data_IF_065381297587
#
_entry.id   IF_065381297587
#
_cell.length_a   1.000
_cell.length_b   1.000
_cell.length_c   1.000
_cell.angle_alpha   90.00
_cell.angle_beta   90.00
_cell.angle_gamma   90.00
#
_symmetry.space_group_name_H-M   'P 1'
#
loop_
_entity.id
_entity.type
_entity.pdbx_description
1 polymer ?
#
# COMPACT_ATOMS: atom_id res chain seq x y z
N UNK A 1 7.96 -5.58 -16.29
CA UNK A 1 8.48 -6.38 -14.94
C UNK A 1 6.96 -6.38 -14.50
N UNK A 2 6.55 -7.18 -14.09
CA UNK A 2 4.99 -7.19 -13.05
C UNK A 2 5.23 -8.35 -12.08
N UNK A 3 5.00 -7.58 -11.03
CA UNK A 3 5.19 -8.59 -9.50
C UNK A 3 3.91 -9.36 -9.15
N UNK A 4 3.94 -9.92 -8.32
CA UNK A 4 2.62 -10.47 -7.80
C UNK A 4 1.68 -9.30 -7.20
N UNK A 5 2.04 -8.57 -6.26
CA UNK A 5 1.32 -7.74 -6.45
C UNK A 5 0.76 -6.72 -6.68
N UNK A 6 1.09 -6.28 -8.42
CA UNK A 6 0.60 -5.97 -9.11
C UNK A 6 -1.03 -6.54 -9.91
N UNK A 7 -0.73 -7.39 -9.86
CA UNK A 7 -1.91 -8.84 -10.45
C UNK A 7 -2.98 -8.33 -9.46
N UNK A 8 -3.03 -8.13 -8.26
CA UNK A 8 -4.31 -8.29 -7.22
C UNK A 8 -4.32 -6.90 -7.36
N UNK A 9 -3.72 -5.86 -7.71
CA UNK A 9 -4.09 -4.21 -7.41
C UNK A 9 -4.48 -4.01 -8.23
N UNK A 10 -5.92 -3.11 -8.49
CA UNK A 10 -6.42 -2.79 -9.65
C UNK A 10 -6.52 -1.13 -9.25
N UNK A 11 -6.30 -0.53 -8.24
CA UNK A 11 -6.68 1.24 -8.45
C UNK A 11 -5.50 1.07 -6.82
N UNK A 12 -4.47 2.35 -7.26
CA UNK A 12 -3.35 2.50 -6.03
C UNK A 12 -3.48 4.56 -6.57
N UNK A 13 -3.73 5.47 -5.27
CA UNK A 13 -3.50 6.26 -5.97
C UNK A 13 -3.30 7.08 -4.30
N UNK A 14 -2.66 7.94 -4.13
CA UNK A 14 -2.07 8.77 -2.60
C UNK A 14 -2.95 10.02 -2.82
N UNK A 15 -3.80 9.95 -1.46
CA UNK A 15 -4.38 11.65 -1.52
C UNK A 15 -4.64 12.00 0.17
N UNK A 16 -3.96 13.27 0.34
CA UNK A 16 -3.94 13.46 1.85
C UNK A 16 -2.48 12.86 2.45
N UNK A 17 -1.84 12.33 1.79
CA UNK A 17 -0.95 11.63 2.46
C UNK A 17 -1.50 9.80 2.87
N UNK A 18 -2.15 9.81 2.21
CA UNK A 18 -3.27 8.55 2.98
C UNK A 18 -2.98 7.70 1.37
N UNK A 19 -2.07 6.59 1.03
CA UNK A 19 -2.18 5.77 0.28
C UNK A 19 -3.41 4.77 0.29
N UNK A 20 -4.49 4.62 -1.18
CA UNK A 20 -5.63 3.96 -0.65
C UNK A 20 -4.71 2.75 -1.79
N UNK A 21 -5.14 1.55 -1.66
CA UNK A 21 -4.66 0.47 -2.33
C UNK A 21 -6.48 -0.38 -2.54
N UNK A 22 -6.55 -0.63 -3.78
CA UNK A 22 -7.96 -1.19 -4.22
C UNK A 22 -7.27 -2.60 -4.13
N UNK A 23 -7.69 -3.38 -3.49
CA UNK A 23 -7.00 -5.27 -3.91
C UNK A 23 -8.22 -6.52 -4.13
N UNK A 24 -8.05 -7.23 -4.93
CA UNK A 24 -9.14 -8.44 -5.63
C UNK A 24 -9.11 -9.45 -4.84
N UNK A 25 -8.03 -9.89 -3.97
CA UNK A 25 -7.43 -10.48 -3.22
C UNK A 25 -7.88 -10.31 -1.39
N UNK A 26 -8.77 -10.86 -0.94
CA UNK A 26 -9.27 -10.68 0.33
C UNK A 26 -7.95 -10.82 0.92
N UNK A 27 -7.48 -12.30 1.11
CA UNK A 27 -5.97 -12.69 1.50
C UNK A 27 -5.19 -12.15 1.72
N UNK A 28 -4.61 -11.30 0.30
CA UNK A 28 -3.22 -10.74 0.75
C UNK A 28 -4.10 -9.00 1.14
N UNK A 29 -4.86 -9.08 1.42
CA UNK A 29 -5.51 -7.38 1.73
C UNK A 29 -5.14 -7.39 3.46
N UNK A 30 -5.56 -8.99 3.79
CA UNK A 30 -5.48 -9.04 5.45
C UNK A 30 -4.31 -9.06 5.68
N UNK A 31 -3.21 -9.72 5.21
CA UNK A 31 -1.52 -9.57 5.33
C UNK A 31 -0.93 -8.48 5.09
N UNK A 32 -1.43 -7.77 4.30
CA UNK A 32 -1.23 -6.07 3.88
C UNK A 32 -1.22 -4.91 5.46
N UNK A 33 -2.72 -5.29 5.48
CA UNK A 33 -3.28 -4.66 6.71
C UNK A 33 -2.56 -4.98 7.83
N UNK A 34 -1.84 -5.94 7.80
CA UNK A 34 -1.27 -6.91 9.45
C UNK A 34 0.06 -6.00 9.46
N UNK A 35 1.03 -5.67 8.40
CA UNK A 35 2.20 -5.40 8.02
C UNK A 35 2.14 -3.40 7.59
N UNK A 36 0.82 -2.83 7.74
CA UNK A 36 0.48 -1.56 7.61
C UNK A 36 1.65 -0.63 7.82
N UNK A 37 1.83 -0.56 9.27
CA UNK A 37 3.20 0.72 9.33
C UNK A 37 4.28 0.22 9.34
N UNK A 38 4.67 -0.82 8.80
CA UNK A 38 5.52 -1.31 8.34
C UNK A 38 6.14 -0.89 6.83
N UNK A 39 4.65 -0.90 6.40
CA UNK A 39 4.53 -0.65 4.82
C UNK A 39 4.65 1.07 4.45
N UNK A 40 4.34 1.52 5.72
CA UNK A 40 4.18 3.05 5.75
C UNK A 40 5.56 3.16 5.56
N UNK A 41 6.33 2.67 6.98
CA UNK A 41 7.95 3.27 7.10
C UNK A 41 8.83 3.25 5.73
N UNK A 42 8.28 1.44 5.09
CA UNK A 42 9.15 1.10 4.33
C UNK A 42 8.88 1.99 2.77
N UNK A 43 7.87 2.78 2.62
CA UNK A 43 7.92 3.72 1.06
C UNK A 43 8.53 4.93 1.47
N UNK A 44 8.36 5.74 2.65
CA UNK A 44 8.86 6.45 2.99
C UNK A 44 10.41 6.84 3.07
N UNK A 45 10.58 5.72 3.59
CA UNK A 45 12.30 5.49 3.40
C UNK A 45 13.04 5.57 1.80
N UNK A 46 12.06 4.63 1.31
CA UNK A 46 12.67 4.80 -0.25
C UNK A 46 12.64 5.74 -0.71
N UNK A 47 11.43 6.49 -0.67
CA UNK A 47 11.47 8.00 -1.21
C UNK A 47 12.19 9.11 -0.35
N UNK A 48 12.66 8.75 0.52
CA UNK A 48 13.11 9.60 1.37
C UNK A 48 12.78 11.05 2.26
N UNK A 49 11.42 10.67 1.80
CA UNK A 49 10.76 11.85 2.53
C UNK A 49 9.49 11.07 3.31
N UNK A 50 8.72 11.49 4.15
CA UNK A 50 7.21 11.19 4.67
C UNK A 50 6.15 11.81 4.03
N UNK A 51 6.35 10.70 2.89
CA UNK A 51 4.92 11.50 1.88
C UNK A 51 3.91 10.57 2.42
N UNK A 52 3.54 9.26 3.34
CA UNK A 52 2.74 9.05 3.42
C UNK A 52 2.34 8.42 5.27
N UNK A 53 0.89 8.61 5.63
CA UNK A 53 0.90 8.87 6.89
C UNK A 53 0.18 7.55 7.56
N UNK A 54 -0.93 7.17 5.93
CA UNK A 54 -1.49 6.74 6.04
C UNK A 54 -1.76 5.62 5.02
N UNK A 55 -2.56 4.07 5.06
CA UNK A 55 -2.72 3.21 4.18
C UNK A 55 -4.23 2.65 4.41
N UNK A 56 -5.10 3.01 3.46
CA UNK A 56 -6.46 2.37 3.31
C UNK A 56 -5.78 1.09 2.16
N UNK A 57 -7.13 -0.09 2.60
CA UNK A 57 -6.88 -1.13 1.67
C UNK A 57 -8.50 -1.16 1.27
N UNK A 58 -9.01 -1.66 0.30
CA UNK A 58 -10.21 -1.66 0.13
C UNK A 58 -10.36 -3.01 -0.68
#
# INVERSE_FOLDING_TARGET
IRDSAATYTSNLYIRNQTLYVHLTSAALRQELMMGREMLIRALNTKVGATVITNIIFR
#
